data_IF_596663923470
#
_entry.id   IF_596663923470
#
_cell.length_a   1.000
_cell.length_b   1.000
_cell.length_c   1.000
_cell.angle_alpha   90.00
_cell.angle_beta   90.00
_cell.angle_gamma   90.00
#
_symmetry.space_group_name_H-M   'P 1'
#
loop_
_entity.id
_entity.type
_entity.pdbx_description
1 polymer ?
#
# COMPACT_ATOMS: atom_id res chain seq x y z
N UNK A 1 -5.16 -6.43 -9.64
CA UNK A 1 -3.80 -5.61 -8.97
C UNK A 1 -4.53 -5.28 -7.65
N UNK A 2 -3.86 -4.99 -6.55
CA UNK A 2 -3.68 -3.75 -5.54
C UNK A 2 -3.49 -2.84 -5.70
N UNK A 3 -4.00 -1.44 -5.64
CA UNK A 3 -3.10 -0.32 -5.75
C UNK A 3 -2.88 0.50 -4.04
N UNK A 4 -2.09 1.33 -3.62
CA UNK A 4 -1.60 1.32 -2.47
C UNK A 4 -1.76 2.80 -2.88
N UNK A 5 -2.58 3.66 -2.01
CA UNK A 5 -2.32 5.26 -2.13
C UNK A 5 -2.19 5.42 -1.05
N UNK A 6 -1.43 6.67 -0.85
CA UNK A 6 -1.07 8.00 0.44
C UNK A 6 -1.64 9.46 -0.04
N UNK A 7 -3.48 9.76 0.88
CA UNK A 7 -3.47 10.66 0.60
C UNK A 7 -3.56 11.97 2.08
N UNK A 8 -3.59 13.21 1.43
CA UNK A 8 -3.40 14.26 2.48
C UNK A 8 -5.30 14.06 3.16
N UNK A 9 -5.34 13.87 4.76
CA UNK A 9 -6.29 13.86 5.49
C UNK A 9 -7.45 14.74 5.54
N UNK A 10 -7.56 14.96 4.31
CA UNK A 10 -8.87 15.71 3.69
C UNK A 10 -10.15 15.51 2.73
N UNK A 11 -11.08 16.37 2.92
CA UNK A 11 -12.23 16.23 1.55
C UNK A 11 -11.32 15.87 0.16
N UNK A 12 -11.26 15.06 -0.68
CA UNK A 12 -10.18 14.97 -2.18
C UNK A 12 -8.99 15.26 -2.00
N UNK A 13 -8.38 14.54 -0.26
CA UNK A 13 -7.37 14.38 -0.49
C UNK A 13 -6.12 14.36 -1.50
N UNK A 14 -5.17 15.15 -1.75
CA UNK A 14 -4.26 15.25 -2.45
C UNK A 14 -3.82 14.05 -2.41
N UNK A 15 -3.60 13.39 -4.07
CA UNK A 15 -2.45 11.90 -3.89
C UNK A 15 -1.05 12.50 -3.34
N UNK A 16 -0.71 12.05 -2.36
CA UNK A 16 0.95 12.19 -2.38
C UNK A 16 2.06 10.94 -2.54
N UNK A 17 1.62 9.61 -2.78
CA UNK A 17 2.31 8.80 -3.22
C UNK A 17 1.25 7.57 -3.41
N UNK A 18 1.66 6.54 -4.75
CA UNK A 18 0.86 5.62 -5.34
C UNK A 18 1.71 4.25 -5.53
N UNK A 19 1.34 3.31 -5.22
CA UNK A 19 1.93 2.10 -5.73
C UNK A 19 1.39 1.30 -6.27
N UNK A 20 1.24 -0.08 -7.34
CA UNK A 20 0.55 -1.12 -7.52
C UNK A 20 1.64 -2.12 -7.05
N UNK A 21 0.67 -3.37 -6.34
CA UNK A 21 1.37 -4.52 -5.95
C UNK A 21 1.34 -5.32 -7.10
N UNK A 22 1.18 -4.79 -8.68
CA UNK A 22 0.95 -5.56 -9.88
C UNK A 22 0.26 -6.75 -9.58
N UNK A 23 0.09 -7.50 -10.03
CA UNK A 23 -0.85 -8.73 -10.20
C UNK A 23 -0.49 -9.15 -9.06
N UNK A 24 -1.84 -9.83 -8.27
CA UNK A 24 -2.32 -11.03 -7.38
C UNK A 24 -2.13 -12.08 -7.70
N UNK A 25 -1.42 -13.29 -8.13
CA UNK A 25 -2.16 -14.28 -8.88
C UNK A 25 -3.49 -15.32 -8.11
N UNK A 26 -4.23 -15.83 -7.94
CA UNK A 26 -5.13 -16.48 -7.32
C UNK A 26 -3.70 -17.72 -7.17
N UNK A 27 -3.59 -18.31 -6.08
CA UNK A 27 -2.55 -19.37 -5.48
C UNK A 27 -3.55 -20.63 -5.09
N UNK A 28 -3.65 -22.04 -5.20
CA UNK A 28 -3.55 -22.89 -4.61
C UNK A 28 -3.52 -23.32 -3.08
N UNK A 29 -2.47 -22.49 -2.98
CA UNK A 29 -1.63 -22.43 -1.07
C UNK A 29 -1.54 -20.63 -1.04
N UNK A 30 -2.38 -20.53 0.34
CA UNK A 30 -2.25 -19.08 0.06
C UNK A 30 -0.67 -18.69 0.48
N UNK A 31 -0.20 -17.65 -0.37
CA UNK A 31 0.99 -17.12 0.29
C UNK A 31 1.29 -15.51 0.35
N UNK A 32 2.23 -15.02 1.91
CA UNK A 32 2.21 -13.59 2.02
C UNK A 32 3.19 -13.15 1.31
N UNK A 33 2.79 -11.93 0.89
CA UNK A 33 3.89 -11.05 -0.18
C UNK A 33 3.98 -9.75 0.88
N UNK A 34 4.88 -9.31 1.31
CA UNK A 34 5.10 -8.16 1.85
C UNK A 34 5.27 -6.60 0.81
N UNK A 35 4.33 -6.14 1.13
CA UNK A 35 4.11 -4.58 -0.06
C UNK A 35 4.34 -3.34 0.81
N UNK A 36 5.02 -2.26 0.07
CA UNK A 36 5.13 -1.22 0.77
C UNK A 36 5.27 -0.04 -0.04
N UNK A 37 5.15 1.30 1.08
CA UNK A 37 5.44 2.30 -0.17
C UNK A 37 6.13 3.72 1.02
N UNK A 38 6.88 4.62 0.35
CA UNK A 38 7.73 5.04 1.03
C UNK A 38 6.68 6.42 0.55
N UNK A 39 6.74 7.66 1.30
CA UNK A 39 6.08 9.08 1.01
C UNK A 39 6.68 10.08 1.80
N UNK A 40 6.95 11.20 1.23
CA UNK A 40 7.07 12.90 2.47
C UNK A 40 5.63 12.91 2.66
N UNK A 41 5.35 13.39 3.73
CA UNK A 41 3.97 13.72 4.47
C UNK A 41 3.97 15.05 3.97
N UNK A 42 2.99 15.82 3.69
CA UNK A 42 2.39 17.18 3.04
C UNK A 42 1.43 17.82 3.94
N UNK A 43 0.93 16.67 5.20
CA UNK A 43 0.30 17.02 6.19
C UNK A 43 0.65 16.34 7.33
N UNK A 44 0.20 16.97 8.52
CA UNK A 44 0.30 15.91 9.97
C UNK A 44 -0.73 14.81 10.07
N UNK A 45 -1.43 14.40 9.03
CA UNK A 45 -2.33 12.99 8.93
C UNK A 45 -2.47 13.14 7.51
N UNK A 46 -2.84 11.41 7.32
CA UNK A 46 -2.40 10.82 5.94
C UNK A 46 -3.56 9.58 5.79
N UNK A 47 -4.35 9.50 4.89
CA UNK A 47 -4.99 8.44 4.71
C UNK A 47 -4.24 6.94 3.96
N UNK A 48 -4.16 6.22 4.46
CA UNK A 48 -3.74 5.19 3.32
C UNK A 48 -4.90 4.43 2.93
N UNK A 49 -5.01 4.22 1.33
CA UNK A 49 -6.25 3.42 0.89
C UNK A 49 -5.55 2.47 -0.03
N UNK A 50 -6.02 1.05 -0.24
CA UNK A 50 -5.34 0.10 -0.49
C UNK A 50 -6.86 -0.29 -1.63
N UNK A 51 -6.95 -0.03 -2.94
CA UNK A 51 -8.11 0.03 -3.97
C UNK A 51 -7.51 -1.18 -4.69
N UNK A 52 -8.42 -2.14 -5.00
CA UNK A 52 -8.65 -3.32 -5.50
C UNK A 52 -9.22 -2.57 -7.15
N UNK A 53 -8.26 -2.92 -8.41
CA UNK A 53 -8.47 -2.81 -9.99
C UNK A 53 -9.52 -4.20 -9.92
N UNK A 54 -9.84 -5.16 -9.68
CA UNK A 54 -10.34 -6.27 -9.56
C UNK A 54 -11.96 -5.57 -10.74
N UNK A 55 -11.79 -6.07 -12.29
CA UNK A 55 -13.12 -6.38 -13.01
C UNK A 55 -13.83 -7.07 -12.80
N UNK A 56 -13.58 -8.19 -11.99
CA UNK A 56 -13.86 -9.60 -12.33
C UNK A 56 -15.29 -9.64 -11.08
N UNK A 57 -16.41 -10.80 -11.32
CA UNK A 57 -17.81 -10.83 -10.87
C UNK A 57 -17.38 -11.74 -9.81
N UNK A 58 -16.13 -12.67 -9.48
CA UNK A 58 -16.21 -13.63 -8.30
C UNK A 58 -14.82 -13.62 -8.06
N UNK A 59 -14.23 -14.08 -6.97
CA UNK A 59 -13.03 -14.19 -6.43
C UNK A 59 -12.02 -12.99 -6.08
N UNK A 60 -12.74 -12.03 -5.86
CA UNK A 60 -11.65 -11.19 -5.23
C UNK A 60 -11.24 -10.74 -4.04
N UNK A 61 -11.42 -11.67 -3.16
CA UNK A 61 -10.97 -11.61 -1.61
C UNK A 61 -9.52 -11.87 -1.10
N UNK A 62 -8.95 -10.42 -0.79
CA UNK A 62 -7.18 -10.48 -0.24
C UNK A 62 -7.82 -10.70 1.45
N UNK A 63 -6.57 -11.07 1.94
CA UNK A 63 -5.86 -11.27 3.15
C UNK A 63 -4.67 -10.16 3.42
N UNK A 64 -4.99 -9.65 4.38
CA UNK A 64 -4.26 -8.26 5.15
C UNK A 64 -3.86 -8.76 6.62
N UNK A 65 -2.30 -8.29 6.70
CA UNK A 65 -2.14 -8.69 7.71
C UNK A 65 -0.96 -7.55 8.16
N UNK A 66 -0.39 -7.35 9.59
CA UNK A 66 0.76 -6.60 9.51
C UNK A 66 0.63 -5.21 8.80
N UNK A 67 -0.24 -4.44 9.21
CA UNK A 67 -0.36 -3.09 8.49
C UNK A 67 0.72 -2.22 9.38
N UNK A 68 1.93 -1.81 9.12
CA UNK A 68 3.31 -1.03 9.50
C UNK A 68 3.37 0.18 9.10
N UNK A 69 3.71 1.33 10.05
CA UNK A 69 4.40 2.86 9.66
C UNK A 69 5.57 2.80 10.28
N UNK A 70 5.98 3.11 9.53
CA UNK A 70 7.57 3.68 10.26
C UNK A 70 8.34 5.21 9.76
N UNK A 71 9.03 5.82 10.49
CA UNK A 71 9.83 6.68 9.94
C UNK A 71 10.77 5.94 9.17
N UNK A 72 11.44 6.76 7.84
CA UNK A 72 12.76 6.49 7.07
C UNK A 72 14.12 7.16 7.99
N UNK A 73 14.64 6.81 8.25
CA UNK A 73 15.85 7.74 8.57
C UNK A 73 17.16 7.66 8.12
N UNK A 74 17.22 8.31 7.02
CA UNK A 74 18.55 8.16 6.44
C UNK A 74 18.26 8.32 4.89
N UNK A 75 19.00 8.65 4.24
CA UNK A 75 19.32 8.71 2.29
C UNK A 75 19.58 7.31 1.72
N UNK A 76 18.07 6.43 2.40
CA UNK A 76 18.11 4.96 1.74
C UNK A 76 16.90 5.00 0.88
N UNK A 77 17.10 4.19 0.15
CA UNK A 77 16.42 3.76 -1.26
C UNK A 77 15.32 2.78 -1.48
N UNK A 78 15.04 2.19 -0.41
CA UNK A 78 14.72 0.94 -0.12
C UNK A 78 13.29 1.19 1.02
N UNK A 79 12.32 0.00 0.85
CA UNK A 79 11.48 0.15 1.61
C UNK A 79 12.17 -0.40 3.26
N UNK A 80 12.12 0.85 4.00
CA UNK A 80 12.85 1.04 5.25
C UNK A 80 13.51 -0.52 5.87
N UNK A 81 14.46 -1.25 5.88
CA UNK A 81 14.64 -2.75 6.48
C UNK A 81 14.82 -2.87 7.27
N UNK A 82 14.44 -3.74 8.34
CA UNK A 82 13.98 -4.42 9.73
C UNK A 82 15.41 -4.15 10.50
N UNK A 83 15.23 -3.81 11.52
CA UNK A 83 16.40 -3.20 12.88
C UNK A 83 16.45 -4.76 13.64
#
# INVERSE_FOLDING_TARGET
>A
DVRLEVRAAKEDGDLIASKSTGDIPQCNNMTWSKHGISFSPTSSSVVILMLSNVNQSSGNDVAIDDIELRVCSGNHSGLCPPS
#
